data_IF_309422333264
#
_entry.id   IF_309422333264
#
_cell.length_a   1.000
_cell.length_b   1.000
_cell.length_c   1.000
_cell.angle_alpha   90.00
_cell.angle_beta   90.00
_cell.angle_gamma   90.00
#
_symmetry.space_group_name_H-M   'P 1'
#
loop_
_entity.id
_entity.type
_entity.pdbx_description
1 polymer ?
#
# COMPACT_ATOMS: atom_id res chain seq x y z
N UNK A 1 50.75 -26.77 -27.26
CA UNK A 1 49.70 -27.00 -27.24
C UNK A 1 49.83 -27.98 -25.82
N UNK A 2 48.94 -26.97 -25.00
CA UNK A 2 48.35 -26.79 -23.43
C UNK A 2 47.11 -27.96 -23.37
N UNK A 3 47.86 -28.92 -22.18
CA UNK A 3 46.95 -29.09 -21.62
C UNK A 3 46.51 -29.10 -20.32
N UNK A 4 44.67 -29.03 -20.36
CA UNK A 4 44.38 -28.13 -19.22
C UNK A 4 43.56 -29.58 -18.49
N UNK A 5 43.49 -29.55 -17.37
CA UNK A 5 43.73 -30.90 -16.13
C UNK A 5 42.58 -30.29 -16.09
N UNK A 6 40.98 -30.89 -16.01
CA UNK A 6 39.64 -31.14 -15.71
C UNK A 6 39.63 -31.57 -14.32
N UNK A 7 39.40 -30.76 -12.94
CA UNK A 7 39.38 -31.09 -11.88
C UNK A 7 37.98 -31.62 -11.66
N UNK A 8 37.43 -32.79 -10.96
CA UNK A 8 35.98 -33.11 -10.93
C UNK A 8 35.90 -32.95 -9.03
N UNK A 9 34.97 -32.48 -8.79
CA UNK A 9 34.93 -32.27 -7.45
C UNK A 9 33.78 -33.09 -7.45
N UNK A 10 33.83 -34.74 -6.27
CA UNK A 10 33.01 -35.21 -5.92
C UNK A 10 32.75 -34.76 -4.64
N UNK A 11 31.05 -34.76 -3.78
CA UNK A 11 31.01 -35.34 -2.55
C UNK A 11 30.30 -34.39 -1.69
N UNK A 12 28.98 -34.25 -1.62
CA UNK A 12 28.84 -33.47 -0.12
C UNK A 12 27.56 -34.64 0.38
N UNK A 13 27.80 -35.27 1.07
CA UNK A 13 26.99 -36.63 2.41
C UNK A 13 25.35 -35.76 2.66
N UNK A 14 24.48 -36.45 2.55
CA UNK A 14 23.08 -36.38 2.93
C UNK A 14 23.65 -37.66 4.55
N UNK A 15 23.11 -35.92 5.52
CA UNK A 15 22.94 -36.37 7.18
C UNK A 15 21.54 -35.96 7.39
N UNK A 16 20.81 -37.14 7.53
CA UNK A 16 19.75 -37.07 8.21
C UNK A 16 20.10 -37.04 9.99
N UNK A 17 19.76 -36.52 10.60
CA UNK A 17 19.70 -36.62 12.09
C UNK A 17 18.33 -36.32 12.95
N UNK A 18 17.53 -36.82 13.42
CA UNK A 18 16.30 -36.64 14.27
C UNK A 18 16.42 -36.04 15.22
N UNK A 19 15.26 -34.72 14.89
CA UNK A 19 14.85 -33.95 16.15
C UNK A 19 13.65 -34.64 16.86
N UNK A 20 13.74 -35.19 18.09
CA UNK A 20 12.69 -35.09 19.22
C UNK A 20 11.37 -34.26 18.82
N UNK A 21 10.15 -35.47 18.91
CA UNK A 21 8.90 -35.06 19.52
C UNK A 21 9.08 -34.37 21.09
N UNK A 22 8.79 -33.30 21.50
CA UNK A 22 8.78 -32.67 22.32
C UNK A 22 7.04 -32.95 23.07
N UNK A 23 6.36 -32.98 23.66
CA UNK A 23 4.95 -33.55 24.12
C UNK A 23 4.55 -31.97 24.51
N UNK A 24 3.34 -31.55 24.42
CA UNK A 24 2.57 -30.76 24.61
C UNK A 24 2.84 -30.06 26.27
N UNK A 25 2.57 -29.08 26.73
CA UNK A 25 1.79 -29.13 28.05
C UNK A 25 0.18 -28.44 27.31
N UNK A 26 -0.62 -29.03 28.54
CA UNK A 26 -2.12 -28.98 28.21
C UNK A 26 -2.48 -27.19 28.40
N UNK A 27 -3.83 -27.09 28.52
CA UNK A 27 -4.34 -25.68 28.37
C UNK A 27 -4.51 -25.12 30.15
N UNK A 28 -4.54 -24.15 30.52
CA UNK A 28 -4.12 -23.72 32.08
C UNK A 28 -5.68 -22.81 31.86
N UNK A 29 -6.15 -23.21 32.89
CA UNK A 29 -7.73 -22.63 33.82
C UNK A 29 -7.87 -21.70 33.17
N UNK A 30 -9.30 -21.11 32.65
CA UNK A 30 -9.91 -19.88 32.82
C UNK A 30 -10.37 -19.52 34.27
N UNK A 31 -10.25 -18.31 34.64
CA UNK A 31 -10.71 -17.79 36.06
C UNK A 31 -11.28 -16.63 35.26
N UNK A 32 -12.96 -17.04 35.80
CA UNK A 32 -13.85 -16.08 35.95
C UNK A 32 -13.81 -15.05 36.90
N UNK A 33 -13.72 -13.87 36.66
CA UNK A 33 -14.03 -12.85 37.55
C UNK A 33 -15.20 -11.87 36.64
N UNK A 34 -16.59 -12.09 37.84
CA UNK A 34 -17.82 -11.29 37.97
C UNK A 34 -17.51 -10.44 38.34
N UNK A 35 -17.14 -9.55 37.53
CA UNK A 35 -17.42 -7.62 38.55
C UNK A 35 -18.95 -6.96 37.82
N UNK A 36 -19.74 -6.89 39.07
CA UNK A 36 -21.21 -6.59 38.67
C UNK A 36 -21.15 -5.20 38.80
N UNK A 37 -21.12 -4.49 37.58
CA UNK A 37 -20.97 -2.71 37.39
C UNK A 37 -22.89 -2.71 37.76
N UNK A 38 -23.18 -1.88 39.21
CA UNK A 38 -24.15 -1.37 39.22
C UNK A 38 -24.52 0.08 38.26
N UNK A 39 -25.59 -0.20 37.83
CA UNK A 39 -26.43 0.81 36.76
C UNK A 39 -27.01 1.63 37.95
N UNK A 40 -26.26 3.37 38.09
CA UNK A 40 -27.36 4.31 38.78
C UNK A 40 -28.02 4.74 37.97
N UNK A 41 -29.55 4.71 37.45
CA UNK A 41 -30.51 5.53 37.17
C UNK A 41 -30.86 7.16 37.26
N UNK A 42 -29.90 7.56 36.48
CA UNK A 42 -30.10 9.09 36.23
C UNK A 42 -31.11 9.85 35.50
N UNK A 43 -32.32 10.14 35.77
CA UNK A 43 -33.41 11.13 35.32
C UNK A 43 -32.93 12.61 34.69
N UNK A 44 -32.37 12.36 33.38
CA UNK A 44 -31.96 13.68 32.68
C UNK A 44 -33.05 14.17 32.14
N UNK A 45 -33.77 15.38 32.03
CA UNK A 45 -35.08 16.33 31.66
C UNK A 45 -34.66 16.37 30.01
N UNK A 46 -35.69 16.17 29.48
CA UNK A 46 -36.08 16.33 27.89
C UNK A 46 -36.17 17.90 28.26
N UNK A 47 -34.94 18.19 26.78
CA UNK A 47 -35.01 19.91 26.55
C UNK A 47 -35.91 19.33 25.00
N UNK A 48 -36.71 20.10 24.42
CA UNK A 48 -36.69 19.75 22.80
C UNK A 48 -36.22 20.47 21.89
N UNK A 49 -34.90 20.46 21.68
CA UNK A 49 -34.44 21.76 20.32
C UNK A 49 -34.94 20.86 19.05
N UNK A 50 -35.60 21.06 18.31
CA UNK A 50 -35.78 21.27 17.19
C UNK A 50 -34.93 20.06 16.19
N UNK A 51 -35.22 18.67 16.11
CA UNK A 51 -34.43 18.39 14.96
C UNK A 51 -34.65 18.52 13.74
N UNK A 52 -33.65 19.33 13.24
CA UNK A 52 -33.97 19.53 11.71
C UNK A 52 -34.06 18.37 10.57
N UNK A 53 -34.58 18.60 9.71
CA UNK A 53 -34.94 17.65 8.41
C UNK A 53 -33.61 16.75 7.99
N UNK A 54 -33.39 15.36 8.46
CA UNK A 54 -32.23 14.54 7.98
C UNK A 54 -32.31 14.41 6.54
N UNK A 55 -31.71 15.10 5.69
CA UNK A 55 -30.84 14.79 4.28
C UNK A 55 -30.90 13.31 3.88
N UNK A 56 -32.38 12.80 3.19
CA UNK A 56 -32.47 11.45 2.93
C UNK A 56 -30.92 10.74 1.85
N UNK A 57 -30.14 10.15 3.16
CA UNK A 57 -28.78 9.57 2.95
C UNK A 57 -29.27 8.53 1.02
N UNK A 58 -28.61 9.32 0.51
CA UNK A 58 -28.64 8.72 -0.76
C UNK A 58 -28.00 7.18 -1.00
N UNK A 59 -28.31 6.25 -0.96
CA UNK A 59 -27.44 4.66 -0.80
C UNK A 59 -26.44 4.63 -2.18
N UNK A 60 -25.10 4.58 -1.71
CA UNK A 60 -24.08 4.54 -2.59
C UNK A 60 -24.23 3.10 -3.23
N UNK A 61 -24.44 2.78 -4.55
CA UNK A 61 -24.13 1.17 -5.11
C UNK A 61 -22.58 0.91 -5.89
N UNK A 62 -21.93 2.69 -6.40
CA UNK A 62 -20.90 2.06 -7.00
C UNK A 62 -19.31 2.48 -6.62
N UNK A 63 -18.12 3.07 -6.19
CA UNK A 63 -17.04 3.52 -6.54
C UNK A 63 -17.40 4.64 -7.47
N UNK A 64 -17.25 5.77 -6.72
CA UNK A 64 -17.06 7.14 -7.72
C UNK A 64 -15.61 6.84 -8.52
N UNK A 65 -15.62 7.55 -9.36
CA UNK A 65 -14.03 7.68 -10.67
C UNK A 65 -13.14 8.99 -10.36
N UNK A 66 -13.40 9.66 -9.13
CA UNK A 66 -12.94 10.98 -9.04
C UNK A 66 -12.21 10.69 -8.08
N UNK A 67 -10.83 11.48 -7.58
CA UNK A 67 -9.79 11.45 -6.13
C UNK A 67 -10.75 11.47 -4.99
N UNK A 68 -11.44 12.84 -5.18
CA UNK A 68 -12.24 13.75 -4.03
C UNK A 68 -12.99 13.03 -3.15
N UNK A 69 -14.28 12.16 -4.45
CA UNK A 69 -15.15 11.25 -4.31
C UNK A 69 -14.96 10.17 -3.67
N UNK A 70 -13.81 9.36 -4.03
CA UNK A 70 -13.62 8.35 -3.45
C UNK A 70 -12.32 8.77 -1.77
N UNK A 71 -11.87 9.75 -1.56
CA UNK A 71 -11.49 10.37 -0.36
C UNK A 71 -12.63 10.57 0.34
N UNK A 72 -13.94 10.64 0.01
CA UNK A 72 -15.28 11.11 1.05
C UNK A 72 -15.83 9.93 0.84
N UNK A 73 -15.29 8.90 0.23
CA UNK A 73 -16.06 7.71 0.29
C UNK A 73 -16.13 6.96 1.69
N UNK A 74 -14.07 6.43 1.24
CA UNK A 74 -13.53 5.98 2.22
C UNK A 74 -13.57 6.34 3.44
N UNK A 75 -13.35 8.25 3.70
CA UNK A 75 -13.70 8.45 4.85
C UNK A 75 -15.25 7.94 5.84
N UNK A 76 -15.90 8.52 4.69
CA UNK A 76 -17.82 7.64 5.18
C UNK A 76 -17.73 6.55 5.88
N UNK A 77 -16.54 5.45 5.24
CA UNK A 77 -16.57 4.27 5.55
C UNK A 77 -15.80 4.10 7.01
N UNK A 78 -14.98 5.20 7.80
CA UNK A 78 -13.93 5.52 8.91
C UNK A 78 -12.67 5.04 8.62
N UNK A 79 -12.31 5.69 7.53
CA UNK A 79 -10.84 5.61 7.49
C UNK A 79 -10.56 6.97 7.87
N UNK A 80 -9.21 7.30 8.55
CA UNK A 80 -9.02 7.76 9.40
C UNK A 80 -8.62 9.11 8.41
N UNK A 81 -7.66 9.14 7.78
CA UNK A 81 -6.69 10.11 6.77
C UNK A 81 -6.71 9.54 5.28
N UNK A 82 -7.57 9.67 5.05
CA UNK A 82 -7.81 9.68 3.48
C UNK A 82 -6.80 10.23 2.20
N UNK A 83 -5.84 11.40 2.75
CA UNK A 83 -5.21 12.12 2.65
C UNK A 83 -3.85 10.66 2.04
N UNK A 84 -3.68 10.19 3.41
CA UNK A 84 -2.67 9.50 3.04
C UNK A 84 -2.60 7.95 3.05
N UNK A 85 -4.14 7.83 2.23
CA UNK A 85 -4.57 6.43 1.70
C UNK A 85 -3.56 6.14 1.02
N UNK A 86 -3.29 4.87 0.39
CA UNK A 86 -2.86 4.59 -1.14
C UNK A 86 -3.21 4.94 -2.26
N UNK A 87 -2.65 5.80 -2.79
CA UNK A 87 -3.14 6.16 -4.12
C UNK A 87 -3.17 5.29 -5.05
N UNK A 88 -2.58 4.29 -5.11
CA UNK A 88 -2.50 3.16 -5.67
C UNK A 88 -4.17 2.20 -5.42
N UNK A 89 -3.57 1.92 -4.12
CA UNK A 89 -5.54 1.36 -3.73
C UNK A 89 -6.87 2.21 -4.50
N UNK A 90 -6.60 3.80 -4.04
CA UNK A 90 -7.98 3.91 -4.34
C UNK A 90 -7.63 4.12 -5.72
N UNK A 91 -7.00 4.62 -6.82
CA UNK A 91 -7.04 4.67 -8.02
C UNK A 91 -7.80 2.35 -8.71
N UNK A 92 -7.85 1.73 -7.75
CA UNK A 92 -8.21 0.40 -8.09
C UNK A 92 -9.17 0.26 -7.79
N UNK A 93 -9.91 0.80 -6.90
CA UNK A 93 -11.36 1.01 -6.22
C UNK A 93 -12.00 1.66 -7.57
N UNK A 94 -11.85 2.83 -7.60
CA UNK A 94 -12.17 3.48 -8.57
C UNK A 94 -12.25 2.93 -10.77
N UNK A 95 -11.22 2.40 -10.31
CA UNK A 95 -11.19 1.57 -11.69
C UNK A 95 -12.30 0.15 -11.71
N UNK A 96 -12.61 -0.24 -10.80
CA UNK A 96 -12.96 -1.77 -10.14
C UNK A 96 -12.35 -2.95 -10.46
N UNK A 97 -11.13 -2.33 -10.24
CA UNK A 97 -9.84 -3.54 -10.26
C UNK A 97 -9.74 -4.18 -9.01
N UNK A 98 -9.66 -3.38 -7.77
CA UNK A 98 -9.93 -4.07 -6.42
C UNK A 98 -11.67 -4.15 -6.27
N UNK A 99 -11.97 -5.07 -5.62
CA UNK A 99 -13.41 -5.69 -5.48
C UNK A 99 -13.63 -4.98 -4.16
N UNK A 100 -15.01 -4.28 -4.07
CA UNK A 100 -15.48 -3.40 -3.03
C UNK A 100 -16.86 -4.38 -2.99
N UNK A 101 -17.20 -4.83 -1.53
CA UNK A 101 -18.45 -5.22 -0.91
C UNK A 101 -18.96 -3.86 -0.30
N UNK A 102 -20.08 -3.13 -0.59
CA UNK A 102 -20.62 -2.32 0.15
C UNK A 102 -20.96 -2.35 1.45
N UNK A 103 -21.46 -3.64 2.29
CA UNK A 103 -21.79 -3.95 2.98
C UNK A 103 -20.70 -4.30 4.42
N UNK A 104 -19.74 -4.77 3.30
CA UNK A 104 -18.49 -4.74 4.39
C UNK A 104 -17.41 -3.90 4.42
N UNK A 105 -17.39 -2.69 3.57
CA UNK A 105 -16.87 -1.10 3.19
C UNK A 105 -15.33 -1.66 3.53
N UNK A 106 -14.57 -1.03 4.54
CA UNK A 106 -13.17 -1.32 4.89
C UNK A 106 -12.60 -2.85 4.98
N UNK A 107 -13.92 -3.52 5.27
CA UNK A 107 -13.32 -4.92 6.31
C UNK A 107 -13.45 -5.93 4.49
N UNK A 108 -14.29 -5.64 3.12
CA UNK A 108 -13.98 -6.12 2.24
C UNK A 108 -13.01 -6.92 2.24
N UNK A 109 -12.59 -8.20 1.58
CA UNK A 109 -11.86 -9.07 0.92
C UNK A 109 -11.24 -8.45 -0.09
N UNK A 110 -10.50 -7.58 -0.40
CA UNK A 110 -10.29 -6.87 -1.90
C UNK A 110 -9.32 -7.91 -3.03
N UNK A 111 -8.37 -8.47 -2.33
CA UNK A 111 -7.60 -9.78 -2.91
C UNK A 111 -7.47 -10.54 -2.12
N UNK A 112 -7.60 -12.22 -2.47
CA UNK A 112 -6.58 -13.38 -1.86
C UNK A 112 -6.10 -13.93 -3.15
N UNK A 113 -4.83 -14.56 -2.24
CA UNK A 113 -3.48 -15.68 -2.67
C UNK A 113 -3.31 -16.51 -1.69
N UNK A 114 -1.64 -16.75 -1.68
CA UNK A 114 -1.06 -17.64 -1.74
C UNK A 114 -0.06 -16.75 -0.76
N UNK A 115 0.52 -17.61 0.27
CA UNK A 115 1.91 -17.04 0.84
C UNK A 115 3.00 -17.60 0.39
N UNK A 116 4.01 -16.98 -0.37
CA UNK A 116 5.03 -17.97 -0.95
C UNK A 116 5.98 -18.36 0.23
N UNK A 117 6.20 -18.14 1.17
CA UNK A 117 6.83 -18.95 2.25
C UNK A 117 5.99 -20.47 2.87
N UNK A 118 4.93 -19.90 3.40
CA UNK A 118 4.30 -21.20 3.91
C UNK A 118 3.11 -21.62 3.23
N UNK A 119 2.73 -21.65 2.14
CA UNK A 119 2.21 -21.83 1.29
C UNK A 119 -0.18 -21.67 1.67
N UNK A 120 -0.08 -20.86 3.04
CA UNK A 120 -1.29 -20.96 3.41
C UNK A 120 -1.83 -19.67 2.34
N UNK A 121 -3.00 -19.82 2.56
CA UNK A 121 -3.83 -18.83 1.86
C UNK A 121 -3.80 -17.55 2.88
N UNK A 122 -3.72 -16.64 1.63
CA UNK A 122 -4.01 -14.66 2.34
C UNK A 122 -5.24 -14.19 1.93
N UNK A 123 -5.53 -13.63 2.33
CA UNK A 123 -6.78 -12.85 2.23
C UNK A 123 -6.27 -11.34 3.12
N UNK A 124 -6.38 -10.28 1.57
CA UNK A 124 -6.24 -8.91 2.12
C UNK A 124 -7.40 -8.26 1.92
N UNK A 125 -7.67 -6.95 3.18
CA UNK A 125 -8.41 -6.44 3.37
C UNK A 125 -8.42 -4.99 2.84
N UNK A 126 -9.84 -4.51 2.41
CA UNK A 126 -9.31 -3.06 1.57
C UNK A 126 -8.91 -2.16 2.49
N UNK A 127 -8.61 -2.19 3.87
CA UNK A 127 -8.08 -1.49 5.28
C UNK A 127 -6.94 -1.52 5.10
N UNK A 128 -6.37 -2.98 4.97
CA UNK A 128 -4.80 -3.03 4.48
C UNK A 128 -3.97 -1.97 3.24
N UNK A 129 -4.98 -2.76 2.44
CA UNK A 129 -4.55 -1.99 0.96
C UNK A 129 -4.61 -0.20 1.01
N UNK A 130 -5.50 0.61 1.83
CA UNK A 130 -5.35 1.80 1.60
C UNK A 130 -4.42 2.00 2.80
N UNK A 131 -3.64 1.32 3.91
CA UNK A 131 -2.62 1.77 4.50
C UNK A 131 -1.43 1.58 4.05
N UNK A 132 -0.89 0.52 3.14
CA UNK A 132 0.49 0.36 2.14
C UNK A 132 0.87 1.44 1.65
N UNK A 133 1.85 1.60 1.91
CA UNK A 133 2.93 2.60 1.43
C UNK A 133 2.88 2.85 0.03
N UNK A 134 2.72 3.79 -1.08
CA UNK A 134 2.31 3.80 -2.28
C UNK A 134 3.77 3.62 -3.19
N UNK A 135 5.10 3.20 -2.05
CA UNK A 135 6.02 3.02 -2.69
C UNK A 135 6.72 1.64 -1.48
N UNK A 136 7.64 0.65 -2.36
CA UNK A 136 8.31 0.04 -1.56
C UNK A 136 9.23 -0.06 -1.35
N UNK A 137 10.03 1.10 -0.84
CA UNK A 137 10.86 1.42 -0.09
C UNK A 137 12.23 0.58 0.34
N UNK A 138 11.35 0.05 1.76
CA UNK A 138 11.43 -1.12 2.66
C UNK A 138 11.29 -2.14 2.44
N UNK A 139 11.73 -2.59 0.70
CA UNK A 139 11.64 -4.00 0.59
C UNK A 139 12.73 -5.30 0.97
N UNK A 140 13.91 -4.17 1.26
CA UNK A 140 15.42 -4.88 1.88
C UNK A 140 14.92 -5.00 3.32
N UNK A 141 14.32 -4.16 4.30
CA UNK A 141 13.80 -4.01 5.52
C UNK A 141 12.89 -4.90 6.00
N UNK A 142 12.57 -5.77 5.08
CA UNK A 142 11.05 -6.89 5.86
C UNK A 142 10.03 -5.96 5.09
N UNK A 143 9.89 -4.67 4.58
CA UNK A 143 8.28 -5.06 3.62
C UNK A 143 7.50 -4.48 4.75
N UNK A 144 7.58 -3.98 5.49
CA UNK A 144 6.26 -3.52 6.91
C UNK A 144 5.55 -2.64 6.49
N UNK A 145 5.66 -1.28 5.42
CA UNK A 145 4.62 -0.70 4.31
C UNK A 145 4.01 -1.50 3.53
N UNK A 146 4.23 -2.35 3.72
CA UNK A 146 3.09 -3.84 2.37
C UNK A 146 1.82 -3.69 3.51
N UNK A 147 0.75 -4.55 2.46
CA UNK A 147 -1.09 -4.06 2.74
C UNK A 147 -0.77 -5.86 2.92
N UNK A 148 0.56 -6.54 2.66
CA UNK A 148 0.18 -8.11 2.84
C UNK A 148 0.88 -8.79 3.73
N UNK A 149 0.26 -9.25 4.95
CA UNK A 149 0.72 -9.67 6.00
C UNK A 149 0.08 -11.26 5.45
N UNK A 150 0.98 -12.15 5.93
CA UNK A 150 0.48 -13.75 6.10
C UNK A 150 0.17 -13.76 8.04
N UNK A 151 -1.26 -14.81 7.82
CA UNK A 151 -1.94 -15.00 9.47
C UNK A 151 -1.65 -15.97 9.83
N UNK A 152 -0.79 -16.82 9.21
CA UNK A 152 0.05 -17.78 9.84
C UNK A 152 1.08 -17.55 11.15
N UNK A 153 0.75 -18.14 12.50
CA UNK A 153 1.35 -17.62 13.74
C UNK A 153 2.98 -17.46 13.93
N UNK A 154 3.32 -18.63 12.48
CA UNK A 154 4.93 -18.59 12.57
C UNK A 154 5.58 -18.54 11.41
N UNK A 155 4.73 -18.07 10.50
CA UNK A 155 4.98 -16.77 9.31
C UNK A 155 4.87 -15.84 9.14
N UNK A 156 6.54 -15.37 9.16
CA UNK A 156 6.51 -13.70 8.85
C UNK A 156 6.53 -12.70 8.00
N UNK A 157 5.93 -13.30 6.74
CA UNK A 157 5.72 -12.76 5.59
C UNK A 157 5.02 -11.40 5.49
N UNK A 158 5.63 -10.27 4.76
CA UNK A 158 4.74 -9.40 4.51
C UNK A 158 5.13 -9.00 3.13
N UNK A 159 4.30 -8.16 2.20
CA UNK A 159 4.48 -7.89 0.91
C UNK A 159 3.54 -6.57 0.54
N UNK A 160 4.02 -6.58 -0.79
CA UNK A 160 3.10 -5.28 -1.35
C UNK A 160 2.09 -6.16 -2.21
N UNK A 161 0.91 -5.49 -2.09
CA UNK A 161 -0.28 -5.89 -3.57
C UNK A 161 0.44 -4.46 -4.23
N UNK A 162 0.92 -5.42 -5.79
CA UNK A 162 1.37 -4.04 -6.95
C UNK A 162 0.28 -3.86 -7.62
N UNK A 163 0.72 -3.00 -8.63
CA UNK A 163 -0.44 -2.93 -10.03
C UNK A 163 -1.93 -2.54 -9.65
N UNK A 164 -2.09 -2.26 -8.43
CA UNK A 164 -3.78 -2.26 -8.21
C UNK A 164 -4.54 -0.97 -9.23
N UNK A 165 -3.73 0.24 -9.53
CA UNK A 165 -4.12 0.93 -10.66
C UNK A 165 -4.53 0.01 -11.95
N UNK A 166 -4.03 -1.01 -12.32
CA UNK A 166 -3.78 -1.83 -13.52
C UNK A 166 -4.96 -3.03 -13.17
N UNK A 167 -4.66 -3.80 -14.38
CA UNK A 167 -5.75 -5.26 -13.96
C UNK A 167 -4.96 -6.60 -13.81
N UNK A 168 -3.80 -6.34 -13.73
CA UNK A 168 -2.60 -7.77 -13.38
C UNK A 168 -1.94 -7.24 -11.55
N UNK A 169 -2.80 -7.35 -10.92
CA UNK A 169 -2.86 -7.07 -9.57
C UNK A 169 -1.50 -8.56 -9.09
N UNK A 170 -0.45 -8.08 -8.67
CA UNK A 170 0.40 -8.82 -8.56
C UNK A 170 1.50 -8.50 -6.65
N UNK A 171 1.45 -9.89 -6.14
CA UNK A 171 2.18 -9.59 -4.66
C UNK A 171 3.60 -9.53 -5.46
N UNK A 172 4.14 -8.64 -4.71
CA UNK A 172 5.61 -8.49 -4.45
C UNK A 172 6.52 -7.81 -3.31
N UNK A 173 7.89 -8.33 -3.80
CA UNK A 173 8.38 -7.61 -2.13
C UNK A 173 8.61 -6.22 -2.30
N UNK A 174 7.95 -5.04 -2.86
CA UNK A 174 7.72 -3.45 -2.77
C UNK A 174 9.14 -2.99 -3.92
N UNK A 175 9.97 -3.71 -4.61
CA UNK A 175 10.88 -3.64 -5.15
C UNK A 175 10.31 -3.00 -6.54
N UNK A 176 9.19 -3.30 -7.02
CA UNK A 176 8.49 -3.01 -8.03
C UNK A 176 7.22 -2.24 -8.10
N UNK A 177 7.54 -1.89 -7.02
CA UNK A 177 6.15 -1.06 -6.29
C UNK A 177 6.27 0.41 -6.27
N UNK A 178 5.93 1.68 -7.15
CA UNK A 178 6.31 3.15 -6.91
C UNK A 178 4.84 3.63 -7.53
N UNK A 179 4.03 4.27 -6.81
CA UNK A 179 3.10 5.08 -7.16
C UNK A 179 3.45 6.49 -7.13
N UNK A 180 3.41 7.63 -8.50
CA UNK A 180 3.82 8.84 -8.42
C UNK A 180 2.72 10.14 -8.09
N UNK A 181 2.84 10.47 -6.90
CA UNK A 181 1.63 11.47 -6.33
C UNK A 181 1.19 12.53 -6.71
N UNK A 182 2.37 12.81 -7.76
CA UNK A 182 2.81 13.98 -8.64
C UNK A 182 1.80 14.64 -9.82
N UNK A 183 1.69 13.39 -10.63
CA UNK A 183 1.01 13.01 -11.47
C UNK A 183 -0.77 13.72 -11.00
N UNK A 184 -1.81 14.11 -11.98
CA UNK A 184 -2.88 14.61 -11.75
C UNK A 184 -3.73 13.52 -11.37
N UNK A 185 -4.70 13.92 -10.78
CA UNK A 185 -5.87 12.88 -10.10
C UNK A 185 -5.01 11.99 -9.35
N UNK A 186 -5.53 10.53 -9.81
CA UNK A 186 -4.65 9.65 -8.68
C UNK A 186 -3.66 9.14 -9.08
N UNK A 187 -2.67 9.78 -9.95
CA UNK A 187 -1.03 9.77 -9.93
C UNK A 187 -1.14 8.68 -10.97
N UNK A 188 -0.02 7.95 -11.28
CA UNK A 188 0.48 7.30 -12.16
C UNK A 188 1.10 5.88 -11.29
N UNK A 189 0.81 4.59 -11.01
CA UNK A 189 2.00 3.66 -11.04
C UNK A 189 3.13 3.42 -11.73
N UNK A 190 4.25 3.46 -11.60
CA UNK A 190 5.49 3.72 -11.87
C UNK A 190 6.24 2.05 -12.27
N UNK A 191 5.50 0.93 -11.15
CA UNK A 191 6.46 -0.09 -11.28
C UNK A 191 7.69 -0.54 -10.91
N UNK A 192 8.65 0.46 -10.69
CA UNK A 192 10.11 0.43 -10.23
C UNK A 192 10.26 1.79 -8.84
N UNK A 193 10.37 1.26 -7.85
CA UNK A 193 10.69 1.96 -6.78
C UNK A 193 12.16 3.24 -7.12
N UNK A 194 12.94 2.89 -8.39
CA UNK A 194 14.04 3.88 -8.78
C UNK A 194 13.34 5.33 -9.50
N UNK A 195 12.29 4.67 -9.98
CA UNK A 195 11.50 5.77 -11.22
C UNK A 195 11.06 6.77 -10.34
N UNK A 196 11.02 7.99 -10.65
CA UNK A 196 11.41 9.57 -10.47
C UNK A 196 10.12 10.28 -11.35
N UNK A 197 9.52 11.09 -10.75
CA UNK A 197 8.82 12.26 -11.76
C UNK A 197 9.59 13.58 -11.74
N UNK A 198 9.79 14.08 -12.81
CA UNK A 198 10.42 14.80 -13.44
C UNK A 198 9.69 16.44 -13.15
N UNK A 199 9.69 17.01 -11.81
CA UNK A 199 9.00 18.08 -12.30
C UNK A 199 8.85 19.45 -13.24
N UNK A 200 10.24 19.67 -14.05
CA UNK A 200 10.28 20.01 -15.03
C UNK A 200 9.39 19.74 -16.39
N UNK A 201 9.40 18.37 -17.01
CA UNK A 201 8.99 18.40 -17.98
C UNK A 201 7.39 17.13 -17.73
N UNK A 202 7.08 16.77 -16.78
CA UNK A 202 6.23 15.93 -15.99
C UNK A 202 6.39 14.84 -16.63
N UNK A 203 7.33 14.18 -17.10
CA UNK A 203 7.44 12.85 -17.50
C UNK A 203 8.73 11.81 -16.18
N UNK A 204 7.95 10.73 -16.25
CA UNK A 204 8.90 9.85 -15.45
C UNK A 204 10.21 9.24 -15.89
N UNK A 205 11.10 9.05 -15.28
CA UNK A 205 12.46 8.56 -15.66
C UNK A 205 13.22 7.90 -14.56
N UNK A 206 14.28 7.05 -15.32
CA UNK A 206 14.89 5.73 -13.53
C UNK A 206 16.07 6.85 -13.57
N UNK A 207 15.83 7.07 -11.93
CA UNK A 207 16.79 7.90 -11.17
C UNK A 207 17.65 7.04 -10.52
N UNK A 208 17.38 5.64 -10.53
CA UNK A 208 18.33 4.78 -10.06
C UNK A 208 18.79 5.26 -8.16
N UNK A 209 19.34 4.73 -7.69
CA UNK A 209 19.85 4.92 -5.91
C UNK A 209 20.54 6.42 -6.22
N UNK A 210 21.41 6.87 -6.87
CA UNK A 210 22.55 7.82 -6.96
C UNK A 210 21.48 8.98 -7.73
N UNK A 211 19.92 9.36 -8.33
CA UNK A 211 19.55 10.90 -8.75
C UNK A 211 20.30 10.69 -10.15
N UNK A 212 20.16 10.10 -10.97
CA UNK A 212 20.68 10.03 -12.49
C UNK A 212 19.42 11.32 -13.14
N UNK A 213 20.16 12.10 -13.66
CA UNK A 213 19.04 13.31 -13.98
C UNK A 213 18.30 12.67 -15.27
N UNK A 214 16.67 13.43 -15.94
CA UNK A 214 16.12 13.38 -16.55
C UNK A 214 16.79 13.26 -17.61
N UNK A 215 16.48 12.10 -18.65
CA UNK A 215 16.54 12.49 -19.89
C UNK A 215 15.92 12.96 -20.83
N UNK A 216 14.65 13.27 -20.46
CA UNK A 216 13.87 14.24 -21.37
C UNK A 216 13.81 15.26 -21.24
N UNK A 217 14.72 15.94 -20.28
CA UNK A 217 15.34 17.24 -20.34
C UNK A 217 16.59 17.58 -20.57
N UNK A 218 17.52 16.33 -20.42
CA UNK A 218 18.77 17.09 -21.15
C UNK A 218 18.81 17.24 -22.86
N UNK A 219 18.05 16.52 -23.11
CA UNK A 219 17.81 16.23 -24.91
C UNK A 219 17.19 17.50 -25.57
N UNK A 220 16.56 18.02 -24.86
CA UNK A 220 15.85 19.90 -24.97
C UNK A 220 16.45 20.83 -25.51
N UNK A 221 17.95 20.33 -25.35
CA UNK A 221 19.37 21.53 -25.13
C UNK A 221 19.80 21.47 -26.78
N UNK A 222 19.97 20.46 -27.32
CA UNK A 222 20.55 20.11 -28.77
C UNK A 222 19.84 21.01 -30.18
N UNK A 223 18.70 21.55 -29.94
CA UNK A 223 17.57 22.43 -31.31
C UNK A 223 17.24 23.61 -31.30
N UNK A 224 17.38 24.53 -30.36
CA UNK A 224 18.01 25.75 -30.74
C UNK A 224 19.21 26.66 -30.83
N UNK A 225 19.84 26.83 -31.53
CA UNK A 225 20.31 27.96 -32.35
C UNK A 225 18.81 28.74 -32.76
N UNK A 226 18.34 29.77 -31.97
CA UNK A 226 17.52 30.46 -32.01
C UNK A 226 17.26 31.64 -31.36
N UNK A 227 17.60 32.47 -30.67
CA UNK A 227 17.87 33.99 -29.80
C UNK A 227 16.73 34.28 -29.62
N UNK A 228 16.02 34.13 -28.48
CA UNK A 228 15.28 34.61 -27.37
C UNK A 228 14.71 34.45 -26.48
N UNK A 229 15.31 34.87 -25.65
CA UNK A 229 15.19 35.29 -23.96
C UNK A 229 14.21 35.48 -23.20
N UNK A 230 13.16 34.28 -22.60
CA UNK A 230 11.97 34.75 -22.16
C UNK A 230 11.99 35.14 -20.55
N UNK A 231 11.69 36.24 -19.95
CA UNK A 231 11.81 36.07 -18.62
C UNK A 231 11.37 35.62 -17.81
N UNK A 232 12.31 34.96 -16.70
CA UNK A 232 11.72 34.09 -15.71
C UNK A 232 11.15 34.64 -14.43
N UNK A 233 9.44 33.88 -14.38
CA UNK A 233 8.89 34.78 -13.17
C UNK A 233 9.18 32.72 -12.01
N UNK A 234 9.51 33.41 -11.00
CA UNK A 234 10.00 32.69 -9.82
C UNK A 234 8.55 32.12 -9.24
N UNK A 235 8.95 30.85 -8.94
CA UNK A 235 7.48 30.00 -8.51
C UNK A 235 7.98 29.43 -7.15
N UNK A 236 7.36 29.30 -6.36
CA UNK A 236 8.17 28.94 -4.59
C UNK A 236 7.73 27.07 -4.85
N UNK A 237 8.86 26.48 -4.87
CA UNK A 237 8.80 25.19 -4.33
C UNK A 237 7.99 25.10 -3.07
N UNK A 238 6.95 24.35 -3.05
CA UNK A 238 6.22 23.74 -1.65
C UNK A 238 7.12 22.51 -1.72
N UNK A 239 8.30 22.00 -0.74
CA UNK A 239 8.47 20.68 -0.35
C UNK A 239 7.70 20.96 0.68
N UNK A 240 6.49 20.19 0.72
CA UNK A 240 5.66 19.40 1.77
C UNK A 240 6.39 18.03 1.93
N UNK A 241 6.72 18.14 3.15
CA UNK A 241 7.37 17.00 3.44
C UNK A 241 6.49 16.26 4.45
N UNK A 242 5.24 15.37 4.04
CA UNK A 242 4.37 15.05 4.67
C UNK A 242 4.60 14.20 5.21
N UNK A 243 4.94 14.09 6.69
CA UNK A 243 4.76 13.25 7.61
C UNK A 243 3.53 12.66 8.26
N UNK A 244 3.12 11.76 6.87
CA UNK A 244 2.12 10.32 7.42
C UNK A 244 2.81 9.53 7.73
N UNK A 245 2.82 9.89 9.00
CA UNK A 245 3.51 9.07 10.54
C UNK A 245 2.76 7.38 10.49
N UNK A 246 2.76 6.12 9.77
CA UNK A 246 2.61 5.45 9.79
C UNK A 246 2.70 4.64 11.26
N UNK A 247 1.81 5.25 11.86
CA UNK A 247 1.81 4.27 13.45
C UNK A 247 1.12 3.43 13.60
#
# INVERSE_FOLDING_TARGET
>A
MSTVETVSIEGAPSSSKDLNVIASPEPSKKTDVDEAVTVKKGKGKSSAEGIKPSKKQKTITSVPKTLPAVKELIKSWGFEDPDCASMCAMAGMAKGNLKVDFDAKLDSIAWTGECPACKSEIQVRLRALLKQADSGHDYEDGSDGGGIVCSKDDCFYQGYLTNMCGKNMSQDSGKYHSHCRECKGFGKCMGDCRTSHCSKCGKHYFAGWSGFDCNNCSRSKSKKQGSGRPKSKKGSSRQGDDECLIM
#
